data_IF_594063049563
#
_entry.id   IF_594063049563
#
_cell.length_a   1.000
_cell.length_b   1.000
_cell.length_c   1.000
_cell.angle_alpha   90.00
_cell.angle_beta   90.00
_cell.angle_gamma   90.00
#
_symmetry.space_group_name_H-M   'P 1'
#
loop_
_entity.id
_entity.type
_entity.pdbx_description
1 polymer ?
#
# COMPACT_ATOMS: atom_id res chain seq x y z
N UNK A 1 -1.11 0.20 15.86
CA UNK A 1 -1.89 -1.10 15.37
C UNK A 1 -0.37 -1.88 15.41
N UNK A 2 -0.07 -3.42 15.69
CA UNK A 2 0.89 -4.25 15.07
C UNK A 2 1.61 -4.11 14.11
N UNK A 3 0.59 -4.24 13.10
CA UNK A 3 0.64 -4.11 11.45
C UNK A 3 1.25 -3.01 11.04
N UNK A 4 1.17 -1.82 11.67
CA UNK A 4 1.40 -0.28 11.39
C UNK A 4 2.78 0.06 12.00
N UNK A 5 3.82 -0.58 12.95
CA UNK A 5 4.47 -0.53 13.48
C UNK A 5 5.46 -1.12 12.59
N UNK A 6 5.48 -2.56 12.11
CA UNK A 6 5.91 -3.34 11.48
C UNK A 6 5.78 -3.04 9.58
N UNK A 7 5.04 -1.80 9.39
CA UNK A 7 5.20 -1.45 8.05
C UNK A 7 6.24 -0.24 8.21
N UNK A 8 6.46 0.62 9.47
CA UNK A 8 7.15 1.70 9.47
C UNK A 8 8.57 0.82 9.61
N UNK A 9 8.82 -0.09 10.22
CA UNK A 9 10.03 -0.93 10.11
C UNK A 9 10.43 -1.08 8.84
N UNK A 10 9.62 -1.50 7.97
CA UNK A 10 10.09 -1.85 6.73
C UNK A 10 10.68 -1.02 5.79
N UNK A 11 9.32 0.29 5.88
CA UNK A 11 10.19 1.36 5.15
C UNK A 11 11.27 1.71 5.50
N UNK A 12 11.68 1.79 6.42
CA UNK A 12 13.44 2.22 6.59
C UNK A 12 14.40 1.11 6.73
N UNK A 13 13.86 0.21 6.44
CA UNK A 13 14.66 -0.98 5.76
C UNK A 13 14.65 -1.11 4.01
N UNK A 14 13.82 -0.58 3.34
CA UNK A 14 13.24 -0.52 1.75
C UNK A 14 12.21 -0.90 1.30
N UNK A 15 12.19 -1.23 0.59
CA UNK A 15 10.56 -1.79 -0.53
C UNK A 15 10.29 -3.03 -0.27
N UNK A 16 11.67 -3.88 -0.61
CA UNK A 16 11.62 -5.41 -0.58
C UNK A 16 11.54 -5.81 0.53
N UNK A 17 11.00 -4.90 1.61
CA UNK A 17 10.96 -5.41 3.29
C UNK A 17 9.80 -5.11 3.11
N UNK A 18 9.44 -4.01 2.83
CA UNK A 18 7.44 -3.58 3.04
C UNK A 18 7.03 -4.64 2.33
N UNK A 19 7.29 -5.05 0.64
CA UNK A 19 6.80 -5.94 -0.01
C UNK A 19 6.51 -7.10 1.21
N UNK A 20 7.27 -7.56 1.84
CA UNK A 20 7.38 -8.86 2.98
C UNK A 20 6.75 -8.89 3.91
N UNK A 21 6.07 -7.72 4.62
CA UNK A 21 5.69 -7.34 5.68
C UNK A 21 4.33 -7.24 5.01
N UNK A 22 3.81 -6.90 4.17
CA UNK A 22 2.59 -6.72 3.44
C UNK A 22 1.96 -7.94 3.14
N UNK A 23 3.03 -8.79 2.34
CA UNK A 23 2.62 -10.51 2.30
C UNK A 23 1.98 -10.73 3.36
N UNK A 24 3.20 -10.75 4.78
CA UNK A 24 2.98 -11.38 5.57
C UNK A 24 1.54 -11.12 6.55
N UNK A 25 1.34 -10.15 6.01
CA UNK A 25 0.20 -9.30 6.62
C UNK A 25 -0.88 -9.61 5.97
N UNK A 26 -0.79 -10.02 5.03
CA UNK A 26 -1.93 -10.09 4.10
C UNK A 26 -2.96 -8.98 3.24
N UNK A 27 -1.89 -7.58 3.65
CA UNK A 27 -2.15 -6.17 3.28
C UNK A 27 -1.92 -5.78 1.91
N UNK A 28 -2.99 -5.55 1.30
CA UNK A 28 -2.66 -5.02 -0.29
C UNK A 28 -3.27 -3.17 -0.29
N UNK A 29 -2.68 -2.95 -1.38
CA UNK A 29 -2.61 -1.68 -1.58
C UNK A 29 -4.04 -1.50 -2.74
N UNK A 30 -4.89 -0.61 -1.90
CA UNK A 30 -6.15 -1.01 -2.89
C UNK A 30 -6.22 0.94 -3.15
N UNK A 31 -7.21 0.66 -4.56
CA UNK A 31 -7.67 2.28 -5.35
C UNK A 31 -9.11 2.47 -4.73
N UNK A 32 -8.76 3.84 -3.76
CA UNK A 32 -10.49 4.05 -3.33
C UNK A 32 -10.58 5.40 -4.78
N UNK A 33 -11.37 4.49 -5.02
CA UNK A 33 -12.45 5.59 -6.70
C UNK A 33 -12.99 6.72 -6.05
N UNK A 34 -13.47 6.76 -4.68
CA UNK A 34 -14.02 7.83 -4.04
C UNK A 34 -13.07 9.14 -3.15
N UNK A 35 -12.42 9.85 -4.09
CA UNK A 35 -11.79 10.65 -4.71
C UNK A 35 -11.66 11.83 -5.84
N UNK A 36 -12.62 12.19 -6.14
CA UNK A 36 -13.51 13.49 -7.19
C UNK A 36 -12.71 14.75 -6.56
N UNK A 37 -11.71 14.75 -5.81
CA UNK A 37 -11.35 16.19 -5.01
C UNK A 37 -11.00 16.97 -6.39
N UNK A 38 -12.54 17.97 -6.65
CA UNK A 38 -11.99 19.09 -7.28
C UNK A 38 -10.82 19.50 -8.43
N UNK A 39 -11.34 19.09 -9.59
CA UNK A 39 -10.22 19.77 -10.66
C UNK A 39 -9.74 21.42 -10.59
N UNK A 40 -9.03 21.32 -9.37
CA UNK A 40 -8.71 22.97 -9.37
C UNK A 40 -6.82 23.36 -9.49
N UNK A 41 -6.29 22.52 -9.08
CA UNK A 41 -5.04 22.28 -9.36
C UNK A 41 -3.96 21.51 -9.85
N UNK A 42 -4.52 20.42 -10.19
CA UNK A 42 -3.42 19.40 -11.35
C UNK A 42 -2.77 18.43 -11.12
N UNK A 43 -3.36 17.57 -9.89
CA UNK A 43 -2.86 16.33 -9.73
C UNK A 43 -3.72 15.40 -9.07
N UNK A 44 -4.10 14.52 -10.28
CA UNK A 44 -5.02 13.64 -10.62
C UNK A 44 -4.23 12.26 -9.76
N UNK A 45 -3.88 12.56 -8.71
CA UNK A 45 -3.17 10.86 -8.46
C UNK A 45 -4.31 10.31 -7.68
N UNK A 46 -4.27 8.98 -7.79
CA UNK A 46 -5.52 8.59 -7.30
C UNK A 46 -5.13 8.05 -6.04
N UNK A 47 -5.79 7.84 -5.30
CA UNK A 47 -6.04 7.58 -3.14
C UNK A 47 -5.84 6.56 -3.63
N UNK A 48 -4.59 5.81 -2.92
CA UNK A 48 -4.28 4.51 -2.40
C UNK A 48 -4.81 4.37 -1.22
N UNK A 49 -5.07 3.23 -0.36
CA UNK A 49 -5.71 2.56 0.47
C UNK A 49 -4.39 1.16 0.72
N UNK A 50 -4.05 0.78 2.62
CA UNK A 50 -3.72 -0.34 2.87
C UNK A 50 -4.89 -1.00 3.38
N UNK A 51 -5.10 -2.27 2.83
CA UNK A 51 -6.24 -2.86 3.35
C UNK A 51 -5.88 -4.12 3.37
N UNK A 52 -6.19 -5.26 4.82
CA UNK A 52 -6.52 -6.63 5.25
C UNK A 52 -7.39 -7.08 3.65
N UNK A 53 -7.10 -8.46 4.08
CA UNK A 53 -8.54 -9.00 3.25
C UNK A 53 -10.08 -8.84 3.98
N UNK A 54 -10.27 -8.69 5.77
CA UNK A 54 -11.04 -8.41 6.18
C UNK A 54 -11.57 -7.06 6.00
N UNK A 55 -11.18 -6.03 4.85
CA UNK A 55 -11.06 -4.67 4.62
C UNK A 55 -10.97 -3.80 6.11
N UNK A 56 -9.87 -4.44 6.16
CA UNK A 56 -9.46 -3.26 7.79
C UNK A 56 -8.30 -2.43 7.07
N UNK A 57 -8.45 -0.93 7.53
CA UNK A 57 -7.10 -0.40 7.23
C UNK A 57 -5.97 -0.44 7.99
N UNK A 58 -4.85 -0.61 8.15
CA UNK A 58 -3.94 -0.64 8.77
C UNK A 58 -2.55 0.16 8.48
N UNK A 59 -2.79 0.75 7.74
CA UNK A 59 -2.01 2.26 7.82
C UNK A 59 -2.83 3.62 7.52
N UNK A 60 -2.46 4.56 8.76
CA UNK A 60 -2.84 5.85 8.91
C UNK A 60 -2.32 6.63 8.18
N UNK A 61 -2.64 8.13 7.53
CA UNK A 61 -2.66 8.34 6.22
C UNK A 61 -1.18 8.87 6.06
N UNK A 62 -0.24 9.16 6.93
CA UNK A 62 1.06 9.33 7.00
C UNK A 62 2.00 8.16 6.49
N UNK A 63 2.03 7.50 7.45
CA UNK A 63 2.46 6.12 6.70
C UNK A 63 1.70 5.16 5.21
N UNK A 64 0.68 5.84 5.07
CA UNK A 64 0.41 5.81 3.86
C UNK A 64 1.20 6.27 2.92
N UNK A 65 1.28 7.41 2.52
CA UNK A 65 1.78 8.36 1.68
C UNK A 65 2.94 7.62 1.94
N UNK A 66 3.81 7.49 2.43
CA UNK A 66 4.99 6.79 2.47
C UNK A 66 5.12 5.32 1.52
N UNK A 67 4.53 4.58 2.19
CA UNK A 67 4.08 2.52 1.41
C UNK A 67 3.85 3.18 -0.30
N UNK A 68 3.08 4.94 -0.21
CA UNK A 68 2.85 5.00 -1.52
C UNK A 68 3.76 5.13 -2.21
N UNK A 69 4.64 6.15 -1.96
CA UNK A 69 6.07 6.66 -2.70
C UNK A 69 7.09 5.48 -2.51
N UNK A 70 7.10 4.39 -1.55
CA UNK A 70 7.88 3.58 -1.66
C UNK A 70 8.03 2.10 -2.27
N UNK A 71 6.59 2.22 -3.03
CA UNK A 71 5.78 1.34 -3.55
C UNK A 71 6.06 1.96 -5.25
N UNK A 72 6.39 3.25 -5.18
CA UNK A 72 6.09 4.00 -6.55
C UNK A 72 4.64 3.58 -7.52
N UNK A 73 3.75 3.40 -6.27
CA UNK A 73 1.99 3.52 -7.07
C UNK A 73 1.75 5.37 -7.38
N UNK A 74 1.67 5.13 -8.79
CA UNK A 74 1.21 6.67 -9.26
C UNK A 74 0.23 6.35 -10.11
N UNK A 75 -0.21 4.64 -10.47
CA UNK A 75 -1.54 4.44 -11.03
C UNK A 75 -2.13 3.24 -10.73
N UNK A 76 -3.49 3.02 -10.94
CA UNK A 76 -4.04 1.67 -10.80
C UNK A 76 -3.55 0.24 -11.88
N UNK A 77 -2.46 0.78 -12.62
CA UNK A 77 -2.15 0.02 -13.05
C UNK A 77 -0.91 -0.84 -12.26
N UNK A 78 -0.43 0.41 -11.71
CA UNK A 78 1.10 0.03 -10.92
C UNK A 78 0.52 -0.49 -9.35
N UNK A 79 -1.07 -0.13 -9.23
CA UNK A 79 -1.47 -0.98 -7.75
C UNK A 79 -1.21 -2.41 -7.97
N UNK A 80 -2.11 -2.63 -9.49
CA UNK A 80 -2.39 -4.19 -9.64
C UNK A 80 -0.92 -4.91 -9.90
N UNK A 81 0.23 -4.08 -10.90
CA UNK A 81 1.36 -4.87 -10.18
C UNK A 81 1.93 -5.23 -9.13
N UNK A 82 1.73 -4.19 -7.96
CA UNK A 82 2.90 -4.11 -6.71
C UNK A 82 1.36 -5.37 -6.06
N UNK A 83 0.06 -5.62 -6.52
CA UNK A 83 -0.72 -6.51 -5.17
C UNK A 83 -0.02 -7.72 -5.96
N UNK A 84 0.06 -8.29 -7.60
CA UNK A 84 0.74 -9.62 -7.80
C UNK A 84 1.90 -9.96 -7.08
N UNK A 85 2.85 -9.01 -7.31
CA UNK A 85 4.03 -8.37 -6.32
C UNK A 85 3.66 -9.22 -4.45
N UNK A 86 2.98 -8.77 -4.54
CA UNK A 86 2.77 -8.88 -2.87
C UNK A 86 1.80 -10.26 -3.07
N UNK A 87 1.50 -10.60 -3.97
CA UNK A 87 0.88 -12.03 -3.60
C UNK A 87 1.52 -13.00 -4.07
N UNK A 88 2.16 -12.79 -4.63
CA UNK A 88 3.66 -14.15 -5.61
C UNK A 88 4.52 -13.86 -4.44
N UNK A 89 4.79 -13.35 -3.23
CA UNK A 89 5.66 -13.75 -2.24
C UNK A 89 5.52 -14.59 -1.78
N UNK A 90 6.58 -15.80 -1.54
CA UNK A 90 6.77 -16.83 -0.48
C UNK A 90 6.23 -16.36 0.81
N UNK A 91 6.31 -15.20 1.49
CA UNK A 91 5.55 -14.82 2.73
C UNK A 91 4.13 -14.60 2.92
N UNK A 92 3.61 -14.90 1.64
CA UNK A 92 2.16 -14.59 1.54
C UNK A 92 1.14 -15.98 2.03
N UNK A 93 1.86 -17.10 1.90
CA UNK A 93 1.43 -18.43 2.20
C UNK A 93 2.37 -19.22 3.13
N UNK A 94 2.72 -18.33 4.03
CA UNK A 94 3.87 -18.84 4.69
C UNK A 94 2.88 -19.16 6.34
#
# INVERSE_FOLDING_TARGET
>A
MVIQDDIKDALDEGRSELVRVLATNRALPTVVAESSGSDLLGSSTPTFRIETPDGTSVADRQTRSQVVDALELRSEDDCEAIREEIRGHDAWDA
#
